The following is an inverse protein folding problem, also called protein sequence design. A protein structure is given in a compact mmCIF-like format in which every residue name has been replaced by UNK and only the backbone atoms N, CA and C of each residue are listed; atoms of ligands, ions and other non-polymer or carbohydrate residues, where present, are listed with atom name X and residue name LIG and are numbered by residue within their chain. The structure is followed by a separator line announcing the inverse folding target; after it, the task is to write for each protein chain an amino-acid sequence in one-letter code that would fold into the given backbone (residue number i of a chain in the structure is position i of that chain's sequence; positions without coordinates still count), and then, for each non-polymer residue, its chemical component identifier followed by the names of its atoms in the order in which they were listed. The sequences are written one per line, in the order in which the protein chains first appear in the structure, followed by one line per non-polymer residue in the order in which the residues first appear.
data_IF_575118867667
#
_entry.id   IF_575118867667
#
_cell.length_a   1.000
_cell.length_b   1.000
_cell.length_c   1.000
_cell.angle_alpha   90.00
_cell.angle_beta   90.00
_cell.angle_gamma   90.00
#
_symmetry.space_group_name_H-M   'P 1'
#
loop_
_entity.id
_entity.type
_entity.pdbx_description
1 polymer ?
#
# COMPACT_ATOMS: atom_id res chain seq x y z
N UNK A 1 7.38 14.39 -7.18
CA UNK A 1 8.46 13.24 -6.95
C UNK A 1 9.29 13.24 -5.67
N UNK A 2 9.39 14.13 -4.79
CA UNK A 2 10.29 13.75 -3.52
C UNK A 2 9.03 12.86 -2.66
N UNK A 3 8.18 13.16 -2.74
CA UNK A 3 7.10 12.04 -2.19
C UNK A 3 7.27 10.60 -1.66
N UNK A 4 7.67 10.21 -3.13
CA UNK A 4 7.47 8.76 -3.44
C UNK A 4 8.80 8.07 -3.41
N UNK A 5 10.11 8.67 -3.44
CA UNK A 5 11.21 8.01 -3.04
C UNK A 5 11.11 7.88 -1.82
N UNK A 6 10.50 8.35 -0.73
CA UNK A 6 10.67 7.97 0.83
C UNK A 6 9.45 6.89 0.83
N UNK A 7 8.14 6.83 0.07
CA UNK A 7 7.54 5.86 0.57
C UNK A 7 7.95 4.27 -0.12
N UNK A 8 8.43 4.24 -1.33
CA UNK A 8 9.51 3.29 -1.76
C UNK A 8 10.68 3.07 -1.02
N UNK A 9 11.56 3.43 -0.44
CA UNK A 9 12.83 3.09 0.66
C UNK A 9 11.69 2.33 1.66
N UNK A 10 10.51 3.27 2.41
CA UNK A 10 10.27 2.67 3.70
C UNK A 10 9.48 0.87 3.08
N UNK A 11 9.38 1.05 2.35
CA UNK A 11 8.73 -0.10 1.86
C UNK A 11 9.57 -1.38 1.84
N UNK A 12 10.75 -0.88 1.05
CA UNK A 12 11.44 -1.78 0.62
C UNK A 12 12.70 -1.88 2.10
N UNK A 13 12.50 -1.10 3.21
CA UNK A 13 13.31 -1.30 4.24
C UNK A 13 12.72 -2.23 5.17
N UNK A 14 11.10 -2.20 5.17
CA UNK A 14 10.49 -2.97 6.37
C UNK A 14 10.68 -4.21 5.34
N UNK A 15 10.53 -4.86 4.36
CA UNK A 15 10.72 -5.67 3.90
C UNK A 15 12.01 -6.39 3.69
N UNK A 16 13.11 -5.85 4.11
CA UNK A 16 14.71 -6.08 4.26
C UNK A 16 14.69 -6.32 5.83
N UNK A 17 13.82 -5.79 6.56
CA UNK A 17 13.00 -6.46 7.60
C UNK A 17 13.07 -7.40 8.50
N UNK A 18 12.38 -8.29 6.92
CA UNK A 18 11.52 -9.95 7.61
C UNK A 18 10.19 -9.22 7.68
N UNK A 19 9.45 -8.45 7.36
CA UNK A 19 7.94 -8.63 8.21
C UNK A 19 7.29 -8.94 6.91
N UNK A 20 6.17 -9.98 7.92
CA UNK A 20 5.22 -11.12 7.08
C UNK A 20 3.81 -10.26 7.21
N UNK A 21 3.73 -9.11 7.78
CA UNK A 21 2.92 -8.64 7.83
C UNK A 21 1.99 -7.88 6.48
N UNK A 22 1.24 -7.74 6.23
CA UNK A 22 0.44 -7.04 4.95
C UNK A 22 0.59 -5.57 4.84
N UNK A 23 1.38 -5.25 3.81
CA UNK A 23 1.88 -3.87 4.08
C UNK A 23 1.12 -3.19 2.50
N UNK A 24 0.25 -2.13 2.99
CA UNK A 24 -1.02 -1.42 2.35
C UNK A 24 -0.69 -0.05 2.31
N UNK A 25 -0.19 0.28 0.61
CA UNK A 25 -0.47 1.79 0.13
C UNK A 25 -1.73 2.73 0.22
N UNK A 26 -1.72 3.74 0.56
CA UNK A 26 -2.61 4.78 0.89
C UNK A 26 -2.39 5.91 -0.35
N UNK A 27 -3.00 6.88 -1.80
CA UNK A 27 -2.05 7.06 -2.00
C UNK A 27 -3.67 8.27 -2.49
N UNK A 28 -3.62 9.58 -2.62
CA UNK A 28 -4.36 10.53 -3.30
C UNK A 28 -4.67 10.19 -4.63
N UNK A 29 -6.16 10.09 -5.05
CA UNK A 29 -6.75 9.87 -5.76
C UNK A 29 -5.48 10.95 -7.62
N UNK A 30 -5.22 10.15 -8.45
CA UNK A 30 -4.32 10.43 -9.45
C UNK A 30 -4.35 9.60 -10.55
N UNK A 31 -5.21 10.21 -11.55
CA UNK A 31 -5.22 9.33 -12.89
C UNK A 31 -3.60 9.45 -13.90
N UNK A 32 -2.48 9.24 -12.74
CA UNK A 32 -1.26 8.39 -13.61
C UNK A 32 -1.53 7.19 -13.11
N UNK A 33 -1.59 6.37 -13.92
CA UNK A 33 -1.43 4.95 -13.85
C UNK A 33 -0.35 4.56 -14.17
N UNK A 34 0.69 4.77 -14.69
CA UNK A 34 2.31 4.39 -14.34
C UNK A 34 2.25 4.95 -13.20
N UNK A 35 2.43 5.64 -12.25
CA UNK A 35 2.28 5.76 -10.99
C UNK A 35 1.72 4.93 -10.24
N UNK A 36 0.71 4.11 -10.35
CA UNK A 36 0.20 2.96 -9.67
C UNK A 36 1.00 2.03 -9.94
N UNK A 37 1.52 1.60 -10.75
CA UNK A 37 1.99 0.45 -11.22
C UNK A 37 3.16 0.31 -10.68
N UNK A 38 4.05 1.53 -10.83
CA UNK A 38 5.42 1.70 -9.74
C UNK A 38 5.03 1.67 -8.46
N UNK A 39 4.53 2.41 -7.66
CA UNK A 39 3.84 1.58 -6.72
C UNK A 39 3.48 0.91 -5.89
N UNK A 40 2.64 0.02 -6.77
CA UNK A 40 2.60 -1.74 -6.55
C UNK A 40 4.31 -2.45 -6.94
N UNK A 41 4.77 -2.30 -7.55
CA UNK A 41 6.26 -2.93 -7.82
C UNK A 41 7.11 -2.82 -6.71
N UNK A 42 7.04 -1.84 -5.75
CA UNK A 42 7.73 -2.07 -4.56
C UNK A 42 7.35 -2.99 -3.39
N UNK A 43 6.50 -3.61 -3.75
CA UNK A 43 6.47 -4.86 -2.56
C UNK A 43 5.01 -4.06 -1.98
N UNK A 44 4.33 -3.73 -1.70
CA UNK A 44 2.94 -3.60 -1.58
C UNK A 44 2.35 -4.71 -1.48
N UNK A 45 1.59 -5.23 -0.61
CA UNK A 45 0.22 -6.37 -1.10
C UNK A 45 -1.13 -5.30 -1.81
N UNK A 46 -1.17 -4.59 -1.25
CA UNK A 46 -2.49 -3.66 -1.76
C UNK A 46 -1.97 -2.17 -1.41
N UNK A 47 -2.72 -1.18 -2.75
CA UNK A 47 -2.90 -0.04 -2.98
C UNK A 47 -4.25 0.35 -2.47
N UNK A 48 -4.67 1.47 -1.86
CA UNK A 48 -5.80 2.25 -2.28
C UNK A 48 -5.73 3.90 -2.27
N UNK A 49 -6.66 4.30 -2.96
CA UNK A 49 -7.04 5.93 -3.03
C UNK A 49 -7.21 6.51 -1.92
N UNK A 50 -7.51 7.92 -1.40
CA UNK A 50 -8.31 8.68 -0.18
C UNK A 50 -9.58 9.39 -1.23
N UNK A 51 -10.33 9.33 -0.59
CA UNK A 51 -10.89 8.50 0.57
C UNK A 51 -10.75 7.47 0.74
N UNK A 52 -10.86 6.99 2.09
CA UNK A 52 -10.86 5.47 2.65
C UNK A 52 -12.16 5.11 3.28
N UNK A 53 -13.20 4.91 2.30
CA UNK A 53 -14.38 4.69 2.91
C UNK A 53 -14.26 3.45 3.47
N UNK A 54 -15.81 3.14 4.09
CA UNK A 54 -16.32 2.51 5.04
C UNK A 54 -15.75 0.81 4.48
N UNK A 55 -15.97 0.69 3.44
CA UNK A 55 -16.27 -0.40 2.22
C UNK A 55 -14.56 -1.10 2.50
N UNK A 56 -13.76 -0.20 2.14
CA UNK A 56 -12.02 -0.22 1.88
C UNK A 56 -11.97 -1.05 3.22
N UNK A 57 -11.98 0.26 4.49
CA UNK A 57 -11.44 0.12 5.60
C UNK A 57 -12.34 -1.65 5.92
N UNK A 58 -13.69 -2.12 5.78
CA UNK A 58 -14.06 -3.34 5.96
C UNK A 58 -13.38 -4.15 5.47
N UNK A 59 -13.12 -3.93 4.53
CA UNK A 59 -12.26 -5.33 3.53
C UNK A 59 -11.19 -5.32 3.99
N UNK A 60 -10.57 -4.59 4.11
CA UNK A 60 -9.03 -4.64 4.91
C UNK A 60 -9.08 -5.13 6.52
N UNK A 61 -10.14 -5.03 7.07
CA UNK A 61 -10.17 -5.75 8.27
C UNK A 61 -10.32 -7.24 8.13
N UNK A 62 -11.26 -7.38 7.33
CA UNK A 62 -11.94 -9.06 6.98
C UNK A 62 -10.78 -9.61 6.40
N UNK A 63 -9.86 -9.21 5.47
CA UNK A 63 -8.15 -9.72 5.18
C UNK A 63 -7.39 -10.61 6.16
N UNK A 64 -7.17 -9.23 7.25
CA UNK A 64 -6.15 -8.94 8.56
C UNK A 64 -6.70 -10.43 9.03
N UNK A 65 -8.02 -10.15 9.81
CA UNK A 65 -9.20 -11.31 10.27
C UNK A 65 -8.46 -12.77 9.83
N UNK A 66 -8.86 -12.95 8.88
CA UNK A 66 -9.04 -14.23 8.13
C UNK A 66 -7.40 -14.98 7.74
N UNK A 67 -6.35 -14.34 8.04
CA UNK A 67 -5.13 -14.48 8.78
C UNK A 67 -4.71 -15.64 9.20
N UNK A 68 -5.62 -16.23 9.91
CA UNK A 68 -5.53 -16.97 10.84
C UNK A 68 -5.99 -18.56 10.94
#
# INVERSE_FOLDING_TARGET
MIQYTRTTHATKKLQSMGITMMIVGITTPDNNEEYHKEFMKVGLDECYEKSLEKEILQSLVEKISNKV
#
